data_IF_217476906057
#
_entry.id   IF_217476906057
#
_cell.length_a   1.000
_cell.length_b   1.000
_cell.length_c   1.000
_cell.angle_alpha   90.00
_cell.angle_beta   90.00
_cell.angle_gamma   90.00
#
_symmetry.space_group_name_H-M   'P 1'
#
loop_
_entity.id
_entity.type
_entity.pdbx_description
1 polymer ?
#
# COMPACT_ATOMS: atom_id res chain seq x y z
N UNK A 1 -11.77 3.49 29.64
CA UNK A 1 -12.66 3.77 28.43
C UNK A 1 -11.49 4.67 28.17
N UNK A 2 -10.76 5.71 29.00
CA UNK A 2 -9.72 6.38 29.10
C UNK A 2 -8.50 6.06 28.55
N UNK A 3 -7.85 4.64 28.98
CA UNK A 3 -6.81 3.93 28.82
C UNK A 3 -6.91 4.21 27.26
N UNK A 4 -7.77 3.05 26.89
CA UNK A 4 -7.77 3.04 25.40
C UNK A 4 -7.78 4.20 24.26
N UNK A 5 -8.66 4.77 24.27
CA UNK A 5 -8.28 6.13 23.94
C UNK A 5 -6.57 7.01 24.09
N UNK A 6 -6.42 6.99 25.23
CA UNK A 6 -4.81 7.40 24.71
C UNK A 6 -4.08 6.61 24.03
N UNK A 7 -4.09 4.74 24.23
CA UNK A 7 -3.56 4.60 23.80
C UNK A 7 -3.63 4.46 22.16
N UNK A 8 -4.79 4.54 21.65
CA UNK A 8 -4.77 4.91 20.35
C UNK A 8 -4.19 6.02 20.36
N UNK A 9 -4.52 7.17 20.63
CA UNK A 9 -3.92 8.62 20.04
C UNK A 9 -2.67 8.42 20.40
N UNK A 10 -1.86 8.06 20.60
CA UNK A 10 -0.31 7.77 20.88
C UNK A 10 0.04 6.93 20.13
N UNK A 11 -0.43 5.82 19.82
CA UNK A 11 -0.09 4.68 18.62
C UNK A 11 -0.77 5.97 17.03
N UNK A 12 -1.75 6.73 17.04
CA UNK A 12 -1.54 7.22 15.82
C UNK A 12 -0.79 8.36 15.44
N UNK A 13 -0.22 8.98 16.80
CA UNK A 13 0.56 10.27 16.72
C UNK A 13 2.11 9.59 16.17
N UNK A 14 1.91 8.81 16.84
CA UNK A 14 3.31 7.71 16.63
C UNK A 14 3.62 7.12 15.09
N UNK A 15 2.26 6.37 13.85
CA UNK A 15 2.25 6.66 13.06
C UNK A 15 2.28 7.49 12.15
N UNK A 16 1.30 8.92 12.13
CA UNK A 16 2.08 10.37 11.36
C UNK A 16 3.01 10.10 11.83
N UNK A 17 4.16 10.54 12.72
CA UNK A 17 5.75 10.85 12.72
C UNK A 17 6.50 9.97 12.09
N UNK A 18 6.33 8.56 12.15
CA UNK A 18 6.90 7.59 10.85
C UNK A 18 6.76 7.81 9.28
N UNK A 19 5.42 8.03 9.12
CA UNK A 19 4.88 8.41 7.87
C UNK A 19 5.53 9.68 7.25
N UNK A 20 5.77 10.64 8.26
CA UNK A 20 6.08 12.12 7.85
C UNK A 20 7.50 12.17 7.67
N UNK A 21 8.19 11.45 8.56
CA UNK A 21 9.81 11.13 8.44
C UNK A 21 10.21 10.40 7.43
N UNK A 22 9.43 9.06 6.66
CA UNK A 22 9.81 8.29 5.65
C UNK A 22 9.07 9.57 4.27
N UNK A 23 8.59 9.92 4.67
CA UNK A 23 7.49 10.99 3.20
C UNK A 23 9.20 11.94 3.02
N UNK A 24 9.62 12.83 4.50
CA UNK A 24 10.93 13.67 4.04
C UNK A 24 12.14 13.46 3.55
N UNK A 25 12.16 12.06 3.82
CA UNK A 25 13.26 11.00 3.47
C UNK A 25 13.41 11.10 2.12
N UNK A 26 12.29 10.32 1.44
CA UNK A 26 12.02 10.21 0.09
C UNK A 26 11.50 11.38 -1.03
N UNK A 27 11.19 12.55 -0.49
CA UNK A 27 10.75 13.26 -1.35
C UNK A 27 11.43 13.55 -2.27
N UNK A 28 12.95 14.03 -2.35
CA UNK A 28 13.66 13.95 -3.64
C UNK A 28 14.01 13.25 -4.04
N UNK A 29 13.86 12.14 -4.02
CA UNK A 29 13.83 11.01 -4.96
C UNK A 29 12.55 11.18 -5.84
N UNK A 30 11.34 11.48 -5.66
CA UNK A 30 10.06 11.52 -5.93
C UNK A 30 10.31 12.73 -7.33
N UNK A 31 10.58 13.99 -6.64
CA UNK A 31 10.18 15.05 -7.26
C UNK A 31 11.74 14.77 -8.74
N UNK A 32 12.95 14.22 -8.47
CA UNK A 32 13.70 13.91 -9.58
C UNK A 32 13.06 12.88 -10.43
N UNK A 33 12.85 11.29 -10.26
CA UNK A 33 12.66 10.57 -10.75
C UNK A 33 10.66 10.35 -11.16
N UNK A 34 9.91 10.51 -10.48
CA UNK A 34 8.63 10.60 -10.37
C UNK A 34 7.89 11.45 -11.41
N UNK A 35 7.99 12.96 -11.06
CA UNK A 35 7.30 13.83 -11.55
C UNK A 35 7.77 14.10 -13.14
N UNK A 36 9.21 14.23 -13.37
CA UNK A 36 9.67 14.16 -14.37
C UNK A 36 9.35 12.74 -15.20
N UNK A 37 8.61 11.42 -15.36
CA UNK A 37 8.04 10.38 -15.99
C UNK A 37 6.90 10.89 -16.45
N UNK A 38 7.35 9.74 -17.53
CA UNK A 38 5.38 9.93 -18.54
C UNK A 38 4.55 8.99 -17.72
N UNK A 39 3.29 9.25 -17.88
CA UNK A 39 1.95 8.39 -17.20
C UNK A 39 1.99 7.00 -17.30
N UNK A 40 2.43 6.37 -16.34
CA UNK A 40 2.50 4.83 -16.54
C UNK A 40 1.23 4.44 -15.24
N UNK A 41 0.64 3.06 -15.30
CA UNK A 41 0.04 2.32 -13.96
C UNK A 41 0.66 2.83 -13.00
N UNK A 42 2.20 2.34 -13.30
CA UNK A 42 3.28 2.12 -12.11
C UNK A 42 3.22 3.45 -11.17
N UNK A 43 3.17 4.82 -12.10
CA UNK A 43 2.93 6.28 -11.69
C UNK A 43 1.62 6.58 -10.54
N UNK A 44 0.88 6.16 -11.19
CA UNK A 44 -0.70 5.55 -10.60
C UNK A 44 -0.70 5.16 -9.46
N UNK A 45 -0.44 4.05 -9.14
CA UNK A 45 -0.29 3.08 -8.33
C UNK A 45 0.26 3.77 -7.07
N UNK A 46 1.80 3.73 -7.68
CA UNK A 46 2.81 5.15 -6.36
C UNK A 46 2.16 6.20 -6.21
N UNK A 47 1.35 6.69 -6.49
CA UNK A 47 0.96 8.09 -6.18
C UNK A 47 -0.27 7.82 -5.38
N UNK A 48 -1.40 6.50 -5.66
CA UNK A 48 -2.14 6.56 -5.00
C UNK A 48 -1.61 6.19 -3.62
N UNK A 49 -0.44 5.33 -3.49
CA UNK A 49 0.10 4.30 -2.03
C UNK A 49 0.53 5.75 -1.28
N UNK A 50 1.12 7.01 -2.03
CA UNK A 50 1.96 7.86 -1.43
C UNK A 50 0.55 9.16 -0.82
N UNK A 51 -0.38 9.25 -0.98
CA UNK A 51 -1.35 10.61 -1.17
C UNK A 51 -2.70 9.80 -0.35
N UNK A 52 -2.87 8.88 -0.42
CA UNK A 52 -4.14 7.93 0.13
C UNK A 52 -4.25 7.82 1.62
N UNK A 53 -3.21 7.66 2.36
CA UNK A 53 -2.77 7.53 3.97
C UNK A 53 -2.54 8.72 4.13
N UNK A 54 -2.36 10.04 3.65
CA UNK A 54 -2.09 11.29 3.93
C UNK A 54 -3.68 11.97 4.64
N UNK A 55 -4.88 11.33 3.18
CA UNK A 55 -6.36 11.81 3.65
C UNK A 55 -6.61 11.08 4.62
N UNK A 56 -6.13 10.15 5.25
CA UNK A 56 -6.71 8.94 6.23
C UNK A 56 -6.32 9.47 7.95
N UNK A 57 -4.78 9.84 7.57
CA UNK A 57 -4.30 10.34 8.88
C UNK A 57 -5.01 11.99 8.75
N UNK A 58 -5.17 12.90 8.42
CA UNK A 58 -5.71 13.93 8.34
C UNK A 58 -7.03 14.05 9.22
N UNK A 59 -8.32 13.09 8.29
CA UNK A 59 -9.24 12.52 9.04
C UNK A 59 -9.38 12.33 10.35
N UNK A 60 -8.19 11.42 10.59
CA UNK A 60 -7.88 10.94 12.27
C UNK A 60 -7.33 11.10 13.19
N UNK A 61 -6.68 12.57 12.67
CA UNK A 61 -6.53 13.73 13.62
C UNK A 61 -7.80 14.72 13.75
N UNK A 62 -8.28 14.82 12.69
CA UNK A 62 -9.83 15.76 13.17
C UNK A 62 -10.74 15.16 14.07
N UNK A 63 -11.28 13.78 14.33
CA UNK A 63 -11.36 13.32 14.86
C UNK A 63 -11.51 13.41 16.72
N UNK A 64 -9.48 13.05 16.83
CA UNK A 64 -9.01 13.04 17.48
C UNK A 64 -8.93 14.58 18.58
N UNK A 65 -8.60 15.83 17.56
CA UNK A 65 -8.64 16.95 17.75
C UNK A 65 -9.79 17.65 18.44
N UNK A 66 -11.35 17.25 17.98
CA UNK A 66 -12.72 17.78 17.90
C UNK A 66 -13.78 16.12 18.49
N UNK A 67 -13.66 16.30 19.77
CA UNK A 67 -14.01 15.16 20.64
C UNK A 67 -15.60 15.61 20.38
N UNK A 68 -15.84 16.81 20.14
CA UNK A 68 -17.48 18.09 20.38
C UNK A 68 -17.72 17.74 18.81
N UNK A 69 -17.56 16.61 17.68
CA UNK A 69 -17.73 17.14 16.50
C UNK A 69 -19.32 16.61 16.38
N UNK A 70 -20.51 17.05 15.38
CA UNK A 70 -21.98 16.22 15.47
C UNK A 70 -21.90 15.05 14.79
N UNK A 71 -22.93 14.95 15.50
CA UNK A 71 -23.35 13.04 15.07
C UNK A 71 -23.35 12.77 13.54
N UNK A 72 -23.70 13.65 12.88
CA UNK A 72 -24.34 13.73 11.32
C UNK A 72 -22.52 13.87 10.52
N UNK A 73 -21.79 14.50 11.01
CA UNK A 73 -20.15 15.12 10.56
C UNK A 73 -19.63 13.76 10.82
N UNK A 74 -19.56 12.88 12.05
CA UNK A 74 -19.08 11.75 12.36
C UNK A 74 -19.34 10.76 11.76
N UNK A 75 -20.56 10.19 11.26
CA UNK A 75 -21.16 9.32 10.29
C UNK A 75 -20.68 9.44 9.20
N UNK A 76 -20.43 11.01 8.07
CA UNK A 76 -20.12 11.81 6.75
C UNK A 76 -18.70 10.95 6.66
N UNK A 77 -17.86 11.81 7.64
CA UNK A 77 -16.52 11.33 7.79
C UNK A 77 -15.94 10.20 8.16
N UNK A 78 -16.57 9.06 9.02
CA UNK A 78 -16.52 7.53 8.84
C UNK A 78 -16.62 7.02 7.63
N UNK A 79 -17.70 7.28 7.06
CA UNK A 79 -18.08 6.70 5.45
C UNK A 79 -16.84 7.07 5.01
N UNK A 80 -16.31 8.50 4.71
CA UNK A 80 -15.54 8.51 3.65
C UNK A 80 -14.69 8.08 4.12
N UNK A 81 -13.76 7.99 5.33
CA UNK A 81 -12.44 7.49 5.89
C UNK A 81 -12.94 6.01 5.49
N UNK A 82 -13.55 5.43 5.62
CA UNK A 82 -13.66 3.89 4.66
C UNK A 82 -13.67 3.51 3.70
N UNK A 83 -14.51 4.76 2.91
CA UNK A 83 -14.17 4.23 1.08
C UNK A 83 -12.60 4.34 1.17
N UNK A 84 -11.85 5.82 1.21
CA UNK A 84 -10.39 5.58 1.19
C UNK A 84 -9.84 4.67 1.46
N UNK A 85 -9.70 3.92 2.73
CA UNK A 85 -8.93 3.14 3.15
C UNK A 85 -9.50 1.31 2.60
N UNK A 86 -11.01 1.81 1.87
CA UNK A 86 -11.22 0.47 0.71
C UNK A 86 -10.00 0.59 -0.43
N UNK A 87 -10.02 2.01 -0.89
CA UNK A 87 -9.07 2.27 -2.29
C UNK A 87 -7.95 1.97 -2.24
N UNK A 88 -7.59 2.38 -0.80
CA UNK A 88 -5.94 1.83 -0.36
C UNK A 88 -5.48 0.35 -0.28
N UNK A 89 -6.55 -0.50 -0.14
CA UNK A 89 -6.56 -1.93 -0.03
C UNK A 89 -6.46 -2.38 -1.66
N UNK A 90 -7.69 -2.13 -2.43
CA UNK A 90 -7.24 -2.08 -3.62
C UNK A 90 -6.31 -2.02 -4.62
N UNK A 91 -5.47 -1.01 -3.79
CA UNK A 91 -4.08 -0.21 -4.87
C UNK A 91 -3.04 -0.93 -4.10
N UNK A 92 -3.11 -1.62 -3.05
CA UNK A 92 -2.07 -2.61 -2.04
C UNK A 92 -2.62 -3.59 -2.72
N UNK A 93 -3.30 -4.46 -3.47
CA UNK A 93 -3.28 -5.45 -4.02
C UNK A 93 -3.41 -5.61 -5.20
N UNK A 94 -3.38 -4.82 -5.87
CA UNK A 94 -2.95 -5.14 -7.42
C UNK A 94 -1.77 -4.41 -7.63
N UNK A 95 -0.95 -4.18 -6.47
CA UNK A 95 1.04 -3.81 -6.50
C UNK A 95 1.18 -5.54 -5.86
N UNK A 96 0.48 -6.24 -5.09
CA UNK A 96 0.65 -7.50 -5.28
C UNK A 96 0.65 -8.51 -6.60
N UNK A 97 -0.11 -8.31 -6.85
CA UNK A 97 -0.77 -8.52 -8.36
C UNK A 97 0.80 -8.64 -9.31
N UNK A 98 1.01 -7.18 -9.35
CA UNK A 98 1.80 -6.90 -10.36
C UNK A 98 3.24 -7.76 -9.68
N UNK A 99 3.54 -7.92 -8.62
CA UNK A 99 4.78 -8.56 -8.58
C UNK A 99 4.81 -9.83 -8.64
N UNK A 100 3.69 -10.66 -8.07
CA UNK A 100 4.19 -11.63 -8.45
C UNK A 100 3.79 -12.26 -9.44
N UNK A 101 3.05 -11.21 -10.52
CA UNK A 101 3.24 -11.40 -11.83
C UNK A 101 3.79 -11.70 -12.78
N UNK A 102 5.41 -10.60 -12.64
CA UNK A 102 6.56 -10.09 -12.73
C UNK A 102 7.66 -11.32 -12.32
N UNK A 103 7.28 -11.49 -11.04
CA UNK A 103 8.15 -13.16 -10.61
C UNK A 103 8.26 -13.90 -11.45
N UNK A 104 6.70 -14.73 -11.70
CA UNK A 104 6.32 -15.68 -12.17
C UNK A 104 6.17 -15.84 -14.14
N UNK A 105 7.02 -14.89 -14.34
CA UNK A 105 7.59 -14.71 -15.92
C UNK A 105 6.78 -14.31 -17.00
N UNK A 106 5.86 -13.51 -16.57
CA UNK A 106 4.57 -12.98 -16.72
C UNK A 106 3.97 -14.06 -17.58
N UNK A 107 3.35 -15.49 -16.57
CA UNK A 107 2.70 -16.46 -16.79
C UNK A 107 1.20 -15.75 -16.94
N UNK A 108 0.86 -15.63 -18.06
CA UNK A 108 -1.34 -15.34 -18.24
C UNK A 108 -2.12 -16.28 -17.31
N UNK A 109 -1.71 -17.22 -16.98
CA UNK A 109 -2.50 -18.19 -16.24
C UNK A 109 -2.45 -17.79 -15.05
N UNK A 110 -1.34 -17.45 -14.22
CA UNK A 110 -1.36 -16.70 -12.93
C UNK A 110 -1.75 -15.59 -12.35
N UNK A 111 -1.16 -14.57 -13.56
CA UNK A 111 -2.26 -13.79 -13.40
C UNK A 111 -3.96 -13.40 -13.57
N UNK A 112 -4.46 -14.82 -14.31
CA UNK A 112 -5.99 -14.76 -14.34
C UNK A 112 -6.15 -15.38 -13.27
N UNK A 113 -5.47 -16.52 -12.25
CA UNK A 113 -5.65 -17.08 -10.77
C UNK A 113 -5.62 -15.73 -9.88
N UNK A 114 -4.18 -14.48 -9.73
CA UNK A 114 -4.01 -14.01 -8.70
C UNK A 114 -5.34 -12.93 -8.90
N UNK A 115 -5.84 -12.40 -10.41
CA UNK A 115 -6.86 -12.00 -10.60
C UNK A 115 -8.25 -12.32 -10.27
N UNK A 116 -8.61 -13.10 -10.25
CA UNK A 116 -9.70 -14.20 -9.87
C UNK A 116 -9.98 -14.55 -8.17
N UNK A 117 -8.95 -14.58 -7.57
CA UNK A 117 -8.73 -14.69 -6.21
C UNK A 117 -8.95 -13.14 -5.68
N UNK A 118 -8.50 -12.26 -6.21
CA UNK A 118 -8.22 -10.94 -5.66
C UNK A 118 -9.64 -10.32 -5.96
N UNK A 119 -10.46 -10.38 -6.73
CA UNK A 119 -12.04 -10.17 -7.22
C UNK A 119 -13.02 -11.20 -6.05
N UNK A 120 -12.38 -12.12 -6.03
CA UNK A 120 -13.05 -13.10 -4.96
C UNK A 120 -13.02 -12.97 -3.63
N UNK A 121 -12.05 -12.27 -3.13
CA UNK A 121 -11.95 -11.46 -1.92
C UNK A 121 -12.57 -10.30 -1.69
N UNK A 122 -12.51 -8.97 -2.84
CA UNK A 122 -12.44 -8.08 -2.71
C UNK A 122 -13.95 -7.72 -2.82
N UNK A 123 -14.91 -8.40 -3.62
CA UNK A 123 -16.18 -7.59 -4.27
C UNK A 123 -16.73 -8.23 -2.71
N UNK A 124 -16.76 -9.24 -2.36
CA UNK A 124 -17.60 -9.63 -0.71
C UNK A 124 -17.64 -8.19 0.33
N UNK A 125 -16.16 -8.12 0.24
CA UNK A 125 -15.54 -6.93 1.62
C UNK A 125 -16.45 -5.88 1.21
N UNK A 126 -16.67 -5.20 -0.41
CA UNK A 126 -16.92 -3.84 -0.75
C UNK A 126 -18.75 -4.08 -0.53
N UNK A 127 -19.05 -4.95 -0.36
CA UNK A 127 -20.66 -5.32 -0.79
C UNK A 127 -20.92 -5.12 1.04
N UNK A 128 -20.41 -5.56 1.67
CA UNK A 128 -20.36 -5.71 2.92
C UNK A 128 -20.30 -4.63 3.85
N UNK A 129 -19.45 -3.74 3.57
CA UNK A 129 -18.77 -2.68 4.37
C UNK A 129 -19.97 -1.58 3.23
N UNK A 130 -20.35 -1.81 2.18
CA UNK A 130 -21.61 -0.81 1.44
C UNK A 130 -23.50 -0.96 1.68
N UNK A 131 -22.98 -2.82 2.42
CA UNK A 131 -24.47 -3.02 3.74
C UNK A 131 -23.99 -1.70 4.83
N UNK A 132 -23.16 -1.93 5.39
CA UNK A 132 -22.89 -1.73 6.87
C UNK A 132 -23.10 0.20 7.00
N UNK A 133 -22.36 0.90 6.06
CA UNK A 133 -22.84 2.31 6.15
C UNK A 133 -24.06 2.55 5.97
N UNK A 134 -24.74 1.87 4.88
CA UNK A 134 -26.20 2.48 4.66
C UNK A 134 -27.46 1.83 5.96
N UNK A 135 -26.81 0.73 6.75
CA UNK A 135 -27.81 0.18 8.21
C UNK A 135 -27.41 0.85 8.78
N UNK A 136 -25.83 1.81 9.06
CA UNK A 136 -25.79 2.63 10.14
C UNK A 136 -25.98 3.87 10.35
N UNK A 137 -27.18 4.03 9.54
CA UNK A 137 -27.86 5.34 9.15
C UNK A 137 -29.76 5.15 9.91
N UNK A 138 -29.57 3.86 10.45
CA UNK A 138 -31.13 3.30 11.07
C UNK A 138 -30.96 2.89 11.99
N UNK A 139 -30.70 3.49 13.25
CA UNK A 139 -30.12 3.38 15.03
C UNK A 139 -30.03 1.94 14.86
N UNK A 140 -29.09 1.60 15.70
CA UNK A 140 -28.69 0.79 16.94
C UNK A 140 -27.61 0.29 16.58
N UNK A 141 -26.74 0.88 18.16
CA UNK A 141 -25.60 0.31 18.47
C UNK A 141 -24.95 -1.15 18.74
N UNK A 142 -25.92 -2.06 17.69
CA UNK A 142 -25.70 -3.35 17.78
C UNK A 142 -25.48 -3.69 16.05
N UNK A 143 -26.01 -2.33 15.03
CA UNK A 143 -25.20 -2.48 13.65
C UNK A 143 -23.64 -2.54 14.05
N UNK A 144 -23.29 -0.88 14.73
CA UNK A 144 -22.09 -0.99 14.79
C UNK A 144 -21.02 -1.40 15.38
N UNK A 145 -21.10 -2.70 16.41
CA UNK A 145 -20.75 -3.95 16.63
C UNK A 145 -20.70 -4.76 16.26
N UNK A 146 -21.43 -5.25 15.54
CA UNK A 146 -21.36 -6.16 14.33
C UNK A 146 -20.94 -6.17 12.89
N UNK A 147 -21.01 -4.53 12.10
CA UNK A 147 -20.02 -4.40 11.73
C UNK A 147 -18.05 -4.42 11.90
N UNK A 148 -18.03 -3.72 12.68
CA UNK A 148 -16.49 -3.93 13.50
C UNK A 148 -15.91 -5.48 13.57
N UNK A 149 -16.94 -6.20 13.93
CA UNK A 149 -16.37 -7.82 13.76
C UNK A 149 -16.33 -8.10 12.26
N UNK A 150 -17.61 -8.15 11.70
CA UNK A 150 -16.82 -8.45 9.73
C UNK A 150 -16.17 -7.85 9.26
N UNK A 151 -15.87 -6.87 9.11
CA UNK A 151 -14.70 -5.68 8.85
C UNK A 151 -13.74 -6.54 9.52
N UNK A 152 -12.97 -6.59 10.39
CA UNK A 152 -11.88 -6.81 10.84
C UNK A 152 -11.79 -8.63 10.66
N UNK A 153 -12.85 -8.94 10.38
CA UNK A 153 -12.19 -10.04 10.29
C UNK A 153 -11.56 -10.56 8.61
N UNK A 154 -12.57 -9.63 7.93
CA UNK A 154 -12.64 -10.12 6.21
C UNK A 154 -10.85 -9.33 5.80
N UNK A 155 -10.36 -7.76 6.51
CA UNK A 155 -9.54 -7.73 6.69
C UNK A 155 -7.96 -8.27 6.97
N UNK A 156 -8.12 -9.13 8.55
CA UNK A 156 -7.51 -10.31 8.80
C UNK A 156 -7.00 -11.41 8.06
N UNK A 157 -8.67 -11.70 7.10
CA UNK A 157 -8.37 -12.67 6.01
C UNK A 157 -7.70 -12.46 4.88
N UNK A 158 -7.51 -10.77 4.35
CA UNK A 158 -6.97 -10.17 3.26
C UNK A 158 -5.51 -9.98 3.74
N UNK A 159 -5.69 -9.55 5.04
CA UNK A 159 -3.67 -9.62 5.44
C UNK A 159 -2.81 -10.84 5.47
N UNK A 160 -3.65 -12.09 6.05
CA UNK A 160 -3.48 -13.29 6.23
C UNK A 160 -2.83 -13.73 4.67
N UNK A 161 -3.88 -13.66 3.44
CA UNK A 161 -3.57 -14.02 2.57
C UNK A 161 -2.72 -13.05 1.38
N UNK A 162 -2.17 -11.38 1.66
CA UNK A 162 -1.49 -10.74 1.23
C UNK A 162 0.25 -11.48 1.69
N UNK A 163 0.30 -12.07 3.38
CA UNK A 163 1.21 -12.31 4.07
C UNK A 163 1.16 -14.05 3.07
N UNK A 164 0.61 -14.91 3.14
CA UNK A 164 0.84 -16.02 1.85
C UNK A 164 1.39 -15.49 0.68
N UNK A 165 1.00 -14.87 -0.15
CA UNK A 165 1.58 -14.65 -1.10
C UNK A 165 3.03 -13.84 -1.31
N UNK A 166 3.31 -13.20 -0.67
CA UNK A 166 4.60 -12.61 -0.59
C UNK A 166 5.56 -13.49 0.08
N UNK A 167 5.10 -14.78 0.94
CA UNK A 167 6.09 -15.51 1.84
C UNK A 167 6.28 -16.53 0.46
N UNK A 168 5.34 -16.78 -0.26
CA UNK A 168 5.52 -18.00 -1.33
C UNK A 168 6.67 -17.03 -2.38
N UNK A 169 6.22 -16.05 -3.22
CA UNK A 169 6.88 -14.91 -3.77
C UNK A 169 8.26 -15.26 -3.40
N UNK A 170 8.77 -14.84 -2.08
CA UNK A 170 10.25 -15.16 -1.78
C UNK A 170 10.47 -16.34 -1.52
N UNK A 171 9.93 -16.96 -1.45
CA UNK A 171 9.94 -18.66 -1.60
C UNK A 171 10.78 -18.85 -3.00
N UNK A 172 9.69 -18.53 -3.69
CA UNK A 172 10.20 -18.87 -5.84
C UNK A 172 11.26 -17.92 -5.93
N UNK A 173 11.31 -16.81 -5.49
CA UNK A 173 12.48 -15.97 -5.52
C UNK A 173 13.61 -16.65 -5.19
N UNK A 174 13.74 -17.15 -3.95
CA UNK A 174 14.77 -17.27 -3.59
C UNK A 174 15.37 -19.40 -3.95
N UNK A 175 14.15 -19.84 -4.73
CA UNK A 175 14.46 -21.38 -5.40
C UNK A 175 14.72 -20.78 -6.52
N UNK A 176 14.69 -20.10 -7.45
CA UNK A 176 14.79 -19.52 -8.77
C UNK A 176 16.37 -18.36 -8.65
N UNK A 177 16.46 -17.78 -7.93
CA UNK A 177 17.73 -17.43 -7.85
C UNK A 177 18.59 -18.01 -6.58
N UNK A 178 19.15 -19.43 -6.88
CA UNK A 178 20.29 -20.04 -6.01
C UNK A 178 21.64 -19.15 -6.11
N UNK A 179 21.59 -18.19 -5.72
CA UNK A 179 23.67 -17.95 -5.74
C UNK A 179 23.05 -17.22 -4.26
N UNK A 180 24.31 -17.53 -3.31
CA UNK A 180 25.30 -19.07 -3.23
C UNK A 180 25.90 -18.40 -2.16
N UNK A 181 25.67 -19.70 -1.45
CA UNK A 181 26.79 -19.55 -0.47
C UNK A 181 27.66 -19.12 0.21
N UNK A 182 27.66 -17.53 0.64
CA UNK A 182 28.54 -17.04 0.88
C UNK A 182 28.05 -15.50 2.22
N UNK A 183 27.03 -15.53 2.76
CA UNK A 183 26.65 -14.66 3.67
C UNK A 183 26.08 -15.31 4.81
N UNK A 184 26.32 -15.15 6.61
CA UNK A 184 26.43 -15.70 7.65
C UNK A 184 24.92 -15.13 7.94
N UNK A 185 23.86 -15.89 8.57
CA UNK A 185 22.35 -15.96 8.32
C UNK A 185 21.59 -14.76 9.07
N UNK A 186 22.27 -13.98 9.80
CA UNK A 186 21.60 -13.12 10.80
C UNK A 186 21.26 -11.97 9.70
N UNK A 187 21.66 -11.63 8.92
CA UNK A 187 21.28 -10.14 7.87
C UNK A 187 20.35 -10.41 6.79
N UNK A 188 19.92 -12.02 6.67
CA UNK A 188 19.44 -12.26 5.37
C UNK A 188 17.78 -12.06 5.55
N UNK A 189 16.57 -11.97 6.41
CA UNK A 189 15.94 -11.42 6.41
C UNK A 189 15.62 -9.88 6.79
N UNK A 190 16.24 -9.46 7.25
CA UNK A 190 16.59 -7.64 7.07
C UNK A 190 17.23 -7.56 5.53
N UNK A 191 17.92 -8.35 4.77
CA UNK A 191 18.32 -8.10 3.89
C UNK A 191 17.47 -8.31 2.45
N UNK A 192 16.47 -9.55 2.83
CA UNK A 192 14.96 -9.85 2.17
C UNK A 192 14.14 -8.49 1.96
N UNK A 193 13.67 -8.39 3.24
CA UNK A 193 12.52 -7.10 3.63
C UNK A 193 13.21 -5.81 2.69
N UNK A 194 14.45 -5.65 2.52
CA UNK A 194 14.77 -4.56 2.25
C UNK A 194 15.07 -4.30 1.10
N UNK A 195 15.40 -5.97 0.21
CA UNK A 195 15.76 -6.05 -1.29
C UNK A 195 14.45 -5.86 -1.89
N UNK A 196 13.24 -6.39 -1.08
CA UNK A 196 11.86 -5.61 -1.33
C UNK A 196 11.28 -4.19 -1.42
N UNK A 197 12.07 -3.86 -0.53
CA UNK A 197 11.90 -2.06 -0.55
C UNK A 197 12.73 -1.42 -1.43
N UNK A 198 14.13 -2.21 -1.45
CA UNK A 198 15.42 -1.68 -2.29
C UNK A 198 14.69 -2.40 -3.65
N UNK A 199 14.00 -3.33 -4.12
CA UNK A 199 13.62 -3.56 -5.76
C UNK A 199 12.88 -2.03 -6.42
N UNK A 200 12.19 -1.58 -4.97
CA UNK A 200 11.22 -0.02 -5.92
C UNK A 200 12.47 0.99 -5.34
N UNK A 201 13.51 0.81 -4.94
CA UNK A 201 14.24 1.51 -5.10
C UNK A 201 15.81 1.65 -6.38
N UNK A 202 15.47 0.44 -6.63
CA UNK A 202 16.48 -0.14 -7.96
C UNK A 202 15.75 0.33 -9.13
N UNK A 203 14.86 0.04 -9.02
CA UNK A 203 13.18 0.79 -10.06
C UNK A 203 13.75 2.29 -10.43
N UNK A 204 14.28 2.94 -9.36
CA UNK A 204 14.39 4.47 -9.78
C UNK A 204 15.67 4.66 -10.10
N UNK A 205 16.70 3.72 -9.42
CA UNK A 205 18.19 3.71 -10.17
C UNK A 205 18.46 3.04 -11.62
N UNK A 206 17.57 1.92 -11.58
CA UNK A 206 18.27 2.02 -12.89
C UNK A 206 17.76 2.68 -14.19
N UNK A 207 16.28 3.62 -13.38
CA UNK A 207 15.68 4.36 -14.14
C UNK A 207 16.59 6.16 -14.36
N UNK A 208 17.12 6.16 -13.23
CA UNK A 208 18.18 6.82 -13.29
C UNK A 208 19.49 6.69 -14.33
N UNK A 209 20.03 5.52 -13.59
CA UNK A 209 20.86 5.21 -15.22
C UNK A 209 20.91 4.61 -16.48
N UNK A 210 19.46 4.65 -16.87
CA UNK A 210 19.03 4.90 -18.13
C UNK A 210 18.90 5.98 -19.20
N UNK A 211 17.95 6.89 -17.85
CA UNK A 211 17.97 8.51 -17.88
C UNK A 211 19.33 9.26 -18.65
N UNK A 212 20.58 9.14 -17.70
CA UNK A 212 21.62 9.36 -17.85
C UNK A 212 22.52 9.44 -19.17
N UNK A 213 22.27 7.69 -19.65
CA UNK A 213 22.80 6.81 -20.02
C UNK A 213 22.30 7.47 -21.46
N UNK A 214 20.88 8.00 -21.89
CA UNK A 214 20.14 8.58 -23.03
C UNK A 214 20.85 10.18 -23.21
N UNK A 215 21.00 11.12 -21.60
CA UNK A 215 21.69 12.29 -21.42
C UNK A 215 22.76 12.30 -22.45
N UNK A 216 23.91 11.06 -22.65
CA UNK A 216 25.41 11.23 -22.68
C UNK A 216 24.98 10.99 -24.36
N UNK A 217 24.63 10.24 -24.95
CA UNK A 217 24.56 9.54 -25.92
C UNK A 217 23.97 10.57 -26.73
N UNK A 218 22.44 11.11 -26.36
CA UNK A 218 22.01 12.81 -27.09
C UNK A 218 23.54 13.94 -27.42
N UNK A 219 23.90 13.98 -26.22
CA UNK A 219 25.30 15.06 -25.72
C UNK A 219 26.44 14.42 -27.04
N UNK A 220 26.47 13.42 -27.17
CA UNK A 220 27.60 12.79 -28.00
C UNK A 220 27.03 13.24 -29.57
N UNK A 221 25.75 13.29 -30.13
CA UNK A 221 25.38 13.28 -31.24
C UNK A 221 25.39 14.90 -31.56
N UNK A 222 24.63 15.91 -30.66
CA UNK A 222 25.02 17.21 -31.03
C UNK A 222 26.17 17.87 -30.97
N UNK A 223 27.29 17.05 -30.60
CA UNK A 223 29.12 18.08 -30.45
C UNK A 223 29.82 17.42 -31.46
N UNK A 224 29.02 16.61 -32.63
CA UNK A 224 29.90 16.11 -33.85
C UNK A 224 29.15 16.62 -35.25
N UNK A 225 28.52 17.98 -35.34
CA UNK A 225 27.99 18.52 -35.89
C UNK A 225 28.89 20.19 -35.67
#
# INVERSE_FOLDING_TARGET
MYEKFLVTTYADVGAVTIFVWDYLLTIHLEVDYMWSSKWSLVKILFILTRYLPIVDLTIMLFFDLNPGASTDACHILFSVAGWFMSIGIIVAEMIVVLRTWAIWERGKRIGYVLVAVSIGCLVPSLVLQSISFNSAGLETNVGVIRTDGIVFFDYTMIMVLEICITLLNVIISNAIFPLSEILPNDLLLLQRVMHSCLSARVLLHLRKAHKVEISEIELSELGTT
#
